data_IF_345926982233
#
_entry.id   IF_345926982233
#
_cell.length_a   1.000
_cell.length_b   1.000
_cell.length_c   1.000
_cell.angle_alpha   90.00
_cell.angle_beta   90.00
_cell.angle_gamma   90.00
#
_symmetry.space_group_name_H-M   'P 1'
#
loop_
_entity.id
_entity.type
_entity.pdbx_description
1 polymer ?
#
# COMPACT_ATOMS: atom_id res chain seq x y z
N UNK A 1 20.11 -4.86 -35.41
CA UNK A 1 20.33 -4.83 -33.98
C UNK A 1 20.59 -3.18 -33.84
N UNK A 2 20.30 -2.38 -34.56
CA UNK A 2 19.72 -0.78 -34.70
C UNK A 2 18.25 -0.75 -33.47
N UNK A 3 17.19 -1.24 -34.69
CA UNK A 3 16.11 -0.97 -33.84
C UNK A 3 16.14 -1.05 -32.55
N UNK A 4 16.08 -2.09 -31.72
CA UNK A 4 15.44 -2.55 -30.58
C UNK A 4 16.34 -1.63 -29.47
N UNK A 5 17.83 -0.67 -29.74
CA UNK A 5 18.67 0.39 -29.42
C UNK A 5 17.61 1.74 -29.80
N UNK A 6 17.23 2.24 -30.85
CA UNK A 6 16.55 3.44 -31.00
C UNK A 6 14.96 3.28 -30.26
N UNK A 7 14.53 1.77 -30.10
CA UNK A 7 13.08 1.57 -29.46
C UNK A 7 13.09 1.82 -28.19
N UNK A 8 14.31 1.35 -27.28
CA UNK A 8 14.62 1.39 -25.98
C UNK A 8 14.64 2.87 -25.88
N UNK A 9 15.60 3.86 -26.51
CA UNK A 9 16.08 5.44 -26.73
C UNK A 9 14.67 6.14 -26.51
N UNK A 10 13.96 5.99 -27.58
CA UNK A 10 12.54 6.21 -28.09
C UNK A 10 11.72 6.27 -26.60
N UNK A 11 11.17 4.85 -26.17
CA UNK A 11 10.76 4.61 -24.94
C UNK A 11 11.53 5.19 -23.77
N UNK A 12 12.71 5.26 -23.76
CA UNK A 12 13.42 6.55 -22.15
C UNK A 12 13.20 7.71 -22.41
N UNK A 13 13.13 8.13 -23.83
CA UNK A 13 12.51 9.71 -24.12
C UNK A 13 11.41 9.59 -23.91
N UNK A 14 10.42 8.91 -23.77
CA UNK A 14 8.81 8.89 -23.84
C UNK A 14 8.75 8.92 -22.52
N UNK A 15 8.95 8.09 -21.73
CA UNK A 15 9.08 8.14 -20.15
C UNK A 15 8.75 9.16 -19.49
N UNK A 16 10.11 9.81 -19.87
CA UNK A 16 10.79 11.00 -19.66
C UNK A 16 9.65 12.39 -19.68
N UNK A 17 9.22 12.46 -20.81
CA UNK A 17 8.43 13.14 -21.44
C UNK A 17 6.96 12.83 -21.14
N UNK A 18 6.28 11.86 -20.94
CA UNK A 18 5.07 11.33 -20.04
C UNK A 18 5.10 10.67 -18.79
N UNK A 19 6.06 10.77 -18.30
CA UNK A 19 6.32 10.31 -16.84
C UNK A 19 6.15 11.60 -16.07
N UNK A 20 5.03 12.33 -15.98
CA UNK A 20 5.12 13.66 -15.02
C UNK A 20 4.96 12.67 -13.39
N UNK A 21 6.28 12.14 -13.24
CA UNK A 21 6.21 11.95 -11.69
C UNK A 21 6.00 13.25 -11.32
N UNK A 22 4.55 12.79 -10.07
CA UNK A 22 4.41 13.92 -9.08
C UNK A 22 5.49 14.84 -8.48
N UNK A 23 5.36 16.02 -8.72
CA UNK A 23 6.32 16.59 -7.75
C UNK A 23 6.09 16.04 -6.26
N UNK A 24 7.62 16.18 -5.51
CA UNK A 24 7.77 15.53 -3.69
C UNK A 24 6.36 15.83 -3.27
N UNK A 25 6.15 17.27 -3.36
CA UNK A 25 4.72 17.61 -2.48
C UNK A 25 3.66 16.88 -2.93
N UNK A 26 3.18 16.56 -4.16
CA UNK A 26 1.93 15.35 -4.83
C UNK A 26 2.53 14.02 -4.27
N UNK A 27 3.33 13.61 -4.26
CA UNK A 27 3.34 12.10 -3.52
C UNK A 27 3.55 12.62 -2.43
N UNK A 28 4.04 13.20 -1.10
CA UNK A 28 3.33 13.43 0.19
C UNK A 28 2.16 13.39 0.32
N UNK A 29 1.45 13.98 -0.31
CA UNK A 29 -0.47 13.97 -0.40
C UNK A 29 -0.97 12.63 -0.82
N UNK A 30 -0.32 11.85 -1.67
CA UNK A 30 -1.04 10.40 -2.11
C UNK A 30 -0.48 9.68 -0.72
N UNK A 31 0.85 9.43 -0.42
CA UNK A 31 1.39 9.05 0.89
C UNK A 31 0.49 9.34 2.11
N UNK A 32 -0.16 10.56 2.35
CA UNK A 32 -0.63 11.05 3.44
C UNK A 32 -2.25 10.33 3.97
N UNK A 33 -2.60 10.05 2.55
CA UNK A 33 -4.13 9.47 2.06
C UNK A 33 -3.61 7.86 2.45
N UNK A 34 -2.96 7.40 2.54
CA UNK A 34 -2.24 5.39 2.51
C UNK A 34 -1.96 5.50 3.72
N UNK A 35 -1.47 6.35 4.61
CA UNK A 35 -1.10 6.27 5.96
C UNK A 35 -2.13 6.11 6.74
N UNK A 36 -3.48 7.08 6.64
CA UNK A 36 -4.52 7.28 7.20
C UNK A 36 -5.28 6.04 6.87
N UNK A 37 -5.46 5.23 5.82
CA UNK A 37 -5.69 4.18 6.00
C UNK A 37 -4.93 3.34 6.31
N UNK A 38 -4.09 2.58 6.42
CA UNK A 38 -3.26 1.95 7.24
C UNK A 38 -3.94 2.25 8.75
N UNK A 39 -3.49 3.30 9.69
CA UNK A 39 -4.16 3.34 10.30
C UNK A 39 -5.33 2.76 10.86
N UNK A 40 -6.53 3.25 9.92
CA UNK A 40 -7.86 2.66 10.29
C UNK A 40 -7.57 1.12 10.01
N UNK A 41 -7.08 0.97 9.12
CA UNK A 41 -6.82 -0.92 9.40
C UNK A 41 -6.10 -1.43 9.97
N UNK A 42 -5.11 -0.83 10.72
CA UNK A 42 -4.44 -1.33 11.69
C UNK A 42 -5.79 -1.61 13.21
N UNK A 43 -6.17 -0.68 13.44
CA UNK A 43 -7.59 -0.14 14.58
C UNK A 43 -8.53 -1.98 14.26
N UNK A 44 -9.02 -2.10 13.14
CA UNK A 44 -9.77 -2.81 12.78
C UNK A 44 -9.35 -4.08 13.09
N UNK A 45 -8.05 -4.51 12.42
CA UNK A 45 -7.35 -6.03 13.16
C UNK A 45 -7.14 -5.92 14.30
N UNK A 46 -6.38 -4.71 15.04
CA UNK A 46 -6.32 -4.49 16.95
C UNK A 46 -7.97 -5.08 16.97
N UNK A 47 -8.96 -4.97 16.87
CA UNK A 47 -10.48 -4.96 17.58
C UNK A 47 -10.62 -6.40 16.98
N UNK A 48 -10.07 -7.13 15.82
CA UNK A 48 -10.36 -8.61 15.27
C UNK A 48 -9.72 -9.25 16.27
N UNK A 49 -8.45 -9.05 16.72
CA UNK A 49 -7.40 -9.88 17.82
C UNK A 49 -8.12 -10.17 18.97
N UNK A 50 -8.38 -9.08 19.49
CA UNK A 50 -9.09 -8.75 20.83
C UNK A 50 -10.34 -9.89 20.68
N UNK A 51 -11.66 -9.40 19.68
CA UNK A 51 -12.80 -10.15 19.79
C UNK A 51 -12.11 -11.74 20.02
N UNK A 52 -11.79 -11.71 18.59
CA UNK A 52 -11.44 -13.89 18.80
C UNK A 52 -10.68 -13.96 20.10
N UNK A 53 -9.13 -13.16 20.97
CA UNK A 53 -8.89 -13.69 21.82
C UNK A 53 -9.58 -13.95 22.89
N UNK A 54 -10.83 -13.10 23.27
CA UNK A 54 -11.70 -12.96 23.88
C UNK A 54 -13.11 -14.07 24.08
N UNK A 55 -13.43 -14.47 22.87
CA UNK A 55 -14.22 -15.71 22.23
C UNK A 55 -13.22 -16.91 22.65
N UNK A 56 -12.20 -17.15 22.58
CA UNK A 56 -11.07 -18.22 22.55
C UNK A 56 -11.08 -19.09 23.80
N UNK A 57 -10.79 -18.02 24.41
CA UNK A 57 -10.88 -17.55 26.20
C UNK A 57 -12.19 -17.93 26.93
N UNK A 58 -13.33 -17.57 26.46
CA UNK A 58 -14.80 -17.80 27.15
C UNK A 58 -14.92 -19.49 26.98
N UNK A 59 -14.50 -19.93 25.55
CA UNK A 59 -14.63 -21.29 24.80
C UNK A 59 -14.12 -22.20 25.71
N UNK A 60 -12.64 -21.63 26.58
CA UNK A 60 -11.61 -22.59 26.92
C UNK A 60 -12.15 -22.76 28.43
N UNK A 61 -12.83 -21.49 28.46
CA UNK A 61 -13.60 -21.10 29.90
C UNK A 61 -14.20 -22.70 30.39
N UNK A 62 -15.32 -22.55 29.23
CA UNK A 62 -16.78 -23.15 29.41
C UNK A 62 -16.20 -24.68 28.88
N UNK A 63 -15.45 -25.00 27.96
CA UNK A 63 -15.33 -26.65 27.62
C UNK A 63 -13.74 -26.99 28.49
N UNK A 64 -12.76 -26.16 28.99
CA UNK A 64 -12.02 -26.69 29.58
C UNK A 64 -12.22 -26.67 31.36
#
# INVERSE_FOLDING_TARGET
>A
MSKIISSIQESWHEFAVKSSWPTMTDLQKSTSLVIVGTIIFALVVFGMDKAISTVLEFIYTIFG
#
